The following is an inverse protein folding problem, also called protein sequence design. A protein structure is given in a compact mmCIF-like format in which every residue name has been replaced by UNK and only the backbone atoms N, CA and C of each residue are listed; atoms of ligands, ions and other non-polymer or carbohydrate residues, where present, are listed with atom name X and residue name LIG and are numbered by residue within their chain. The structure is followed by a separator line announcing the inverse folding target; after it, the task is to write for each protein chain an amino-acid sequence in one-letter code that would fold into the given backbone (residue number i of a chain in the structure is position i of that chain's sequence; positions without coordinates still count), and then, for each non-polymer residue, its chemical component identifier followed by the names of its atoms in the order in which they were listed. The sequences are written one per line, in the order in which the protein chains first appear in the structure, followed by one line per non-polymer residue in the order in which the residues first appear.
data_IF_045358579820
#
_entry.id   IF_045358579820
#
_cell.length_a   1.000
_cell.length_b   1.000
_cell.length_c   1.000
_cell.angle_alpha   90.00
_cell.angle_beta   90.00
_cell.angle_gamma   90.00
#
_symmetry.space_group_name_H-M   'P 1'
#
loop_
_entity.id
_entity.type
_entity.pdbx_description
1 polymer ?
#
# COMPACT_ATOMS: atom_id res chain seq x y z
N UNK A 1 5.26 -1.22 -12.22
CA UNK A 1 3.88 -0.64 -12.96
C UNK A 1 3.54 1.02 -12.68
N UNK A 2 4.00 1.15 -11.02
CA UNK A 2 3.75 2.47 -10.08
C UNK A 2 5.53 2.71 -10.09
N UNK A 3 6.19 3.25 -10.28
CA UNK A 3 7.42 3.62 -10.02
C UNK A 3 7.97 4.92 -9.27
N UNK A 4 6.80 6.42 -9.37
CA UNK A 4 6.73 7.03 -8.56
C UNK A 4 6.26 6.50 -6.78
N UNK A 5 5.46 5.84 -7.00
CA UNK A 5 5.18 5.16 -5.69
C UNK A 5 6.70 5.06 -4.87
N UNK A 6 7.08 4.62 -5.62
CA UNK A 6 8.73 3.72 -4.91
C UNK A 6 9.66 5.30 -5.03
N UNK A 7 9.84 5.69 -5.80
CA UNK A 7 10.49 7.12 -5.71
C UNK A 7 10.07 8.24 -4.33
N UNK A 8 8.96 7.94 -4.45
CA UNK A 8 8.24 8.93 -3.14
C UNK A 8 8.49 8.14 -1.94
N UNK A 9 8.55 6.87 -1.44
CA UNK A 9 8.82 6.54 -0.38
C UNK A 9 10.57 6.80 -0.22
N UNK A 10 11.59 6.73 -1.50
CA UNK A 10 12.78 6.88 -1.12
C UNK A 10 12.62 8.20 -0.54
N UNK A 11 12.33 9.35 -1.12
CA UNK A 11 11.97 10.53 -0.93
C UNK A 11 11.97 10.83 0.70
N UNK A 12 10.88 10.59 1.03
CA UNK A 12 10.53 10.43 2.32
C UNK A 12 11.15 9.86 3.27
N UNK A 13 11.75 8.56 3.58
CA UNK A 13 12.88 8.18 4.35
C UNK A 13 13.45 8.92 4.31
N UNK A 14 14.26 9.12 3.26
CA UNK A 14 15.49 10.02 2.78
C UNK A 14 15.69 11.78 3.63
N UNK A 15 14.71 11.90 3.72
CA UNK A 15 14.16 13.43 4.00
C UNK A 15 14.26 13.34 5.50
N UNK A 16 14.08 12.12 5.93
CA UNK A 16 13.87 11.79 7.50
C UNK A 16 15.23 11.42 7.92
N UNK A 17 16.35 11.63 6.77
CA UNK A 17 17.76 11.03 7.81
C UNK A 17 18.31 9.58 7.47
N UNK A 18 17.12 8.76 6.72
CA UNK A 18 17.38 7.06 6.82
C UNK A 18 18.13 7.08 5.52
N UNK A 19 19.35 6.12 5.45
CA UNK A 19 20.18 5.56 4.41
C UNK A 19 19.09 4.40 4.01
N UNK A 20 18.42 4.25 2.62
CA UNK A 20 17.51 3.50 1.93
C UNK A 20 18.08 3.26 0.43
N UNK A 21 17.83 1.92 0.62
CA UNK A 21 18.24 1.17 -0.47
C UNK A 21 17.23 0.44 -1.47
N UNK A 22 17.29 0.31 -2.83
CA UNK A 22 16.22 -0.51 -3.33
C UNK A 22 16.26 -1.33 -4.11
N UNK A 23 17.08 -2.53 -3.40
CA UNK A 23 17.52 -4.03 -4.65
C UNK A 23 17.40 -4.10 -5.87
N UNK A 24 18.18 -4.25 -6.56
CA UNK A 24 17.34 -4.67 -8.32
C UNK A 24 17.20 -5.94 -8.31
N UNK A 25 17.29 -6.85 -7.46
CA UNK A 25 17.19 -7.99 -7.41
C UNK A 25 15.35 -8.95 -6.55
N UNK A 26 15.03 -7.19 -6.30
CA UNK A 26 13.79 -7.85 -5.57
C UNK A 26 12.65 -8.24 -6.66
N UNK A 27 11.94 -8.76 -6.25
CA UNK A 27 10.34 -9.19 -7.12
C UNK A 27 9.17 -8.79 -6.70
N UNK A 28 8.11 -9.54 -7.00
CA UNK A 28 6.95 -9.34 -6.56
C UNK A 28 6.93 -10.40 -5.31
N UNK A 29 6.33 -9.54 -4.32
CA UNK A 29 5.98 -10.56 -3.23
C UNK A 29 5.57 -12.11 -3.32
N UNK A 30 4.77 -12.36 -3.95
CA UNK A 30 4.17 -13.50 -4.77
C UNK A 30 2.41 -13.59 -4.24
N UNK A 31 2.18 -12.38 -3.55
CA UNK A 31 0.27 -12.33 -3.20
C UNK A 31 -0.40 -12.75 -4.27
N UNK A 32 -0.15 -12.30 -5.68
CA UNK A 32 -1.09 -13.15 -6.06
C UNK A 32 -1.35 -14.37 -6.65
N UNK A 33 0.11 -15.15 -6.65
CA UNK A 33 -0.26 -16.49 -6.67
C UNK A 33 -0.97 -16.98 -5.15
N UNK A 34 -0.74 -16.71 -4.33
CA UNK A 34 -1.34 -17.02 -3.40
C UNK A 34 -2.70 -16.90 -3.07
N UNK A 35 -3.44 -15.60 -3.35
CA UNK A 35 -4.51 -15.69 -3.49
C UNK A 35 -5.23 -16.24 -4.13
N UNK A 36 -4.80 -16.48 -5.35
CA UNK A 36 -5.37 -17.17 -6.74
C UNK A 36 -5.03 -18.66 -6.56
N UNK A 37 -4.78 -19.44 -5.35
CA UNK A 37 -4.58 -20.39 -5.23
C UNK A 37 -3.47 -21.10 -6.20
N UNK A 38 -2.49 -20.25 -6.71
CA UNK A 38 -1.15 -20.96 -7.29
C UNK A 38 -0.33 -21.24 -6.36
N UNK A 39 -0.50 -21.77 -5.02
CA UNK A 39 0.49 -21.63 -3.61
C UNK A 39 1.77 -21.78 -3.86
N UNK A 40 1.85 -22.91 -4.32
CA UNK A 40 3.58 -23.70 -4.81
C UNK A 40 4.50 -22.75 -5.58
N UNK A 41 3.68 -22.34 -6.42
CA UNK A 41 4.15 -21.50 -7.43
C UNK A 41 4.76 -19.97 -6.84
N UNK A 42 4.07 -20.05 -5.74
CA UNK A 42 4.53 -18.58 -5.17
C UNK A 42 5.79 -19.07 -4.37
N UNK A 43 6.27 -20.27 -4.44
CA UNK A 43 7.41 -20.77 -3.24
C UNK A 43 8.80 -19.87 -3.61
N UNK A 44 9.09 -19.57 -5.15
CA UNK A 44 10.54 -18.96 -5.24
C UNK A 44 10.26 -17.49 -5.25
N UNK A 45 9.36 -16.86 -5.36
CA UNK A 45 9.24 -15.16 -4.56
C UNK A 45 9.25 -15.24 -3.49
N UNK A 46 8.90 -15.89 -2.69
CA UNK A 46 9.09 -16.62 -1.22
C UNK A 46 10.71 -16.33 -0.72
N UNK A 47 11.30 -17.68 -1.50
CA UNK A 47 12.50 -17.79 -1.01
C UNK A 47 13.01 -16.31 -1.69
N UNK A 48 13.30 -16.12 -2.75
CA UNK A 48 13.50 -14.75 -3.17
C UNK A 48 13.69 -13.22 -2.72
N UNK A 49 12.37 -13.58 -1.74
CA UNK A 49 12.14 -12.24 -0.68
C UNK A 49 13.00 -12.32 0.32
N UNK A 50 12.93 -13.63 0.70
CA UNK A 50 13.97 -13.63 1.38
C UNK A 50 14.91 -13.84 1.88
N UNK A 51 15.72 -14.39 0.60
CA UNK A 51 17.15 -14.04 0.51
C UNK A 51 17.59 -12.66 0.00
N UNK A 52 17.10 -11.74 -0.99
CA UNK A 52 16.76 -10.46 -0.83
C UNK A 52 17.15 -9.36 0.43
N UNK A 53 16.55 -9.58 1.28
CA UNK A 53 16.23 -8.78 2.02
C UNK A 53 16.36 -9.14 3.67
N UNK A 54 17.48 -10.46 3.77
CA UNK A 54 17.78 -11.01 4.71
C UNK A 54 18.76 -9.90 5.25
N UNK A 55 19.69 -9.43 4.41
CA UNK A 55 20.79 -8.41 5.12
C UNK A 55 20.25 -6.75 5.42
N UNK A 56 19.13 -6.64 5.07
CA UNK A 56 18.72 -4.91 5.87
C UNK A 56 17.94 -5.19 7.25
N UNK A 57 18.19 -4.08 7.81
CA UNK A 57 17.42 -3.77 9.48
C UNK A 57 16.20 -3.57 9.47
N UNK A 58 15.28 -3.17 8.45
CA UNK A 58 13.93 -2.75 8.18
C UNK A 58 13.77 -2.83 6.73
N UNK A 59 12.49 -3.45 6.43
CA UNK A 59 11.88 -3.67 5.05
C UNK A 59 10.53 -2.77 5.13
N UNK A 60 10.77 -1.82 4.17
CA UNK A 60 9.73 -0.34 3.70
C UNK A 60 8.62 -0.97 2.57
N UNK A 61 7.69 -1.18 2.53
CA UNK A 61 6.77 -1.26 1.65
C UNK A 61 5.59 -0.50 1.75
N UNK A 62 5.17 0.04 0.61
CA UNK A 62 4.23 1.21 0.67
C UNK A 62 2.97 0.42 0.07
N UNK A 63 2.57 -0.59 0.96
CA UNK A 63 1.53 -1.06 -0.16
C UNK A 63 1.25 -2.82 1.05
N UNK A 64 0.07 -2.17 2.47
CA UNK A 64 -0.65 -3.14 3.13
C UNK A 64 -0.74 -4.13 2.43
N UNK A 65 -1.40 -4.83 1.50
CA UNK A 65 -1.25 -6.06 0.54
C UNK A 65 -0.56 -6.79 0.54
N UNK A 66 1.28 -6.44 0.31
CA UNK A 66 2.62 -7.13 0.09
C UNK A 66 3.18 -7.10 1.59
N UNK A 67 2.67 -6.51 2.87
CA UNK A 67 3.16 -6.20 3.70
C UNK A 67 2.31 -8.01 4.62
N UNK A 68 1.14 -7.67 4.31
CA UNK A 68 0.24 -8.38 4.86
C UNK A 68 0.67 -9.64 4.40
N UNK A 69 0.84 -10.16 3.48
CA UNK A 69 1.18 -11.86 2.13
C UNK A 69 2.81 -11.83 3.32
N UNK A 70 3.42 -10.86 3.05
CA UNK A 70 4.91 -11.19 3.60
C UNK A 70 4.70 -12.04 4.95
N UNK A 71 4.13 -10.80 6.14
CA UNK A 71 3.90 -11.27 7.50
C UNK A 71 3.34 -12.71 7.76
N UNK A 72 2.14 -12.96 6.53
CA UNK A 72 1.16 -13.91 7.19
C UNK A 72 0.96 -14.96 6.11
N UNK A 73 1.59 -14.70 4.87
CA UNK A 73 1.72 -16.11 3.95
C UNK A 73 2.66 -16.38 3.46
N UNK A 74 3.53 -15.74 3.25
CA UNK A 74 4.97 -16.45 3.27
C UNK A 74 5.62 -17.60 4.07
N UNK A 75 5.55 -17.49 5.60
CA UNK A 75 5.42 -18.35 6.48
C UNK A 75 4.75 -19.43 6.41
N UNK A 76 3.24 -19.41 5.74
CA UNK A 76 2.62 -20.86 5.51
C UNK A 76 2.91 -21.68 3.80
N UNK A 77 3.50 -20.30 3.21
CA UNK A 77 3.70 -21.40 1.83
C UNK A 77 5.74 -21.89 2.19
N UNK A 78 5.99 -21.45 3.23
CA UNK A 78 7.89 -21.96 3.12
C UNK A 78 7.54 -22.84 4.08
N UNK A 79 6.43 -23.38 4.92
CA UNK A 79 6.35 -24.45 6.09
C UNK A 79 5.16 -25.65 5.48
N UNK A 80 4.79 -25.07 4.31
CA UNK A 80 4.10 -26.06 3.48
C UNK A 80 4.88 -27.03 1.91
N UNK A 81 5.62 -26.02 1.29
CA UNK A 81 6.16 -26.49 0.19
C UNK A 81 7.90 -26.03 0.25
N UNK A 82 8.51 -25.67 1.35
CA UNK A 82 9.98 -25.16 0.94
C UNK A 82 10.74 -26.06 2.31
N UNK A 83 11.52 -25.42 2.65
CA UNK A 83 12.75 -26.35 3.93
C UNK A 83 12.18 -25.80 4.87
N UNK A 84 12.69 -26.45 6.11
CA UNK A 84 12.90 -26.16 7.62
C UNK A 84 13.71 -25.16 7.61
N UNK A 85 14.78 -24.76 7.25
CA UNK A 85 15.84 -23.34 6.83
C UNK A 85 14.92 -22.19 6.74
N UNK A 86 13.71 -22.38 5.48
CA UNK A 86 13.66 -21.50 4.93
C UNK A 86 12.83 -20.87 5.57
N UNK A 87 11.86 -21.60 6.64
CA UNK A 87 10.50 -21.18 7.69
C UNK A 87 10.95 -19.93 8.62
N UNK A 88 12.61 -20.33 8.70
CA UNK A 88 13.31 -19.25 9.82
C UNK A 88 13.80 -18.29 8.84
N UNK A 89 14.12 -18.06 8.04
CA UNK A 89 14.39 -16.92 6.73
C UNK A 89 13.01 -15.88 6.68
N UNK A 90 12.29 -17.07 6.63
CA UNK A 90 10.98 -15.88 6.18
C UNK A 90 9.94 -15.55 7.13
N UNK A 91 10.30 -15.90 8.49
CA UNK A 91 10.17 -15.47 9.73
C UNK A 91 11.01 -14.34 10.27
N UNK A 92 12.25 -14.20 10.39
CA UNK A 92 13.65 -13.24 10.56
C UNK A 92 12.71 -11.94 9.51
N UNK A 93 12.81 -12.22 8.45
CA UNK A 93 12.13 -11.14 7.60
C UNK A 93 11.21 -10.27 8.07
N UNK A 94 10.36 -10.90 7.43
CA UNK A 94 8.37 -10.56 8.06
C UNK A 94 8.53 -10.12 9.41
N UNK A 95 9.18 -10.13 10.73
CA UNK A 95 9.22 -9.05 11.45
C UNK A 95 9.91 -7.84 11.62
N UNK A 96 10.75 -7.53 10.97
CA UNK A 96 11.44 -6.02 10.35
C UNK A 96 10.27 -5.81 8.67
N UNK A 97 9.31 -6.42 8.46
CA UNK A 97 8.93 -6.10 7.15
C UNK A 97 7.65 -4.71 7.92
N UNK A 98 7.67 -3.60 7.28
CA UNK A 98 6.84 -2.66 7.63
C UNK A 98 6.06 -2.16 6.63
N UNK A 99 4.58 -1.59 6.68
CA UNK A 99 3.73 -0.78 5.83
C UNK A 99 4.60 0.48 5.72
N UNK A 100 4.41 1.64 4.91
CA UNK A 100 4.87 2.54 5.16
C UNK A 100 4.28 3.47 6.51
N UNK A 101 3.12 3.58 6.77
CA UNK A 101 2.08 4.01 7.61
C UNK A 101 2.60 3.44 9.34
N UNK A 102 2.78 2.24 9.35
CA UNK A 102 3.41 1.85 10.20
C UNK A 102 4.73 2.30 10.73
N UNK A 103 5.58 2.09 9.98
CA UNK A 103 7.25 2.18 9.88
C UNK A 103 7.13 3.96 10.46
N UNK A 104 6.86 5.00 9.52
CA UNK A 104 6.94 6.18 10.22
C UNK A 104 6.40 6.38 11.67
N UNK A 105 4.92 6.25 12.27
CA UNK A 105 4.38 6.25 13.26
C UNK A 105 4.82 5.27 14.16
N UNK A 106 5.25 4.24 14.11
CA UNK A 106 5.12 2.95 15.23
C UNK A 106 6.69 2.98 15.64
N UNK A 107 7.50 2.84 14.19
CA UNK A 107 8.99 2.96 14.55
C UNK A 107 9.50 4.16 14.20
N UNK A 108 9.52 4.97 13.75
CA UNK A 108 10.15 6.40 14.43
C UNK A 108 9.43 7.26 14.94
N UNK A 109 8.99 7.36 15.25
CA UNK A 109 7.53 8.03 16.15
C UNK A 109 7.45 9.36 15.39
N UNK A 110 7.19 9.28 14.41
CA UNK A 110 7.00 10.36 13.03
C UNK A 110 5.78 10.69 12.90
N UNK A 111 4.99 11.80 13.01
CA UNK A 111 3.96 11.51 12.11
C UNK A 111 3.88 13.06 11.15
N UNK A 112 4.91 13.99 11.51
CA UNK A 112 4.73 15.08 10.42
C UNK A 112 6.40 14.88 9.50
N UNK A 113 6.21 14.85 8.25
CA UNK A 113 7.30 14.21 7.67
C UNK A 113 7.57 15.88 6.50
N UNK A 114 7.29 16.83 6.83
CA UNK A 114 7.50 18.23 6.62
C UNK A 114 6.96 18.31 4.62
N UNK A 115 5.06 17.41 4.58
CA UNK A 115 4.78 17.55 3.73
C UNK A 115 3.61 18.86 3.27
N UNK A 116 3.69 19.20 2.14
CA UNK A 116 2.83 20.31 1.72
C UNK A 116 1.88 19.86 0.63
N UNK A 117 0.51 19.84 0.73
CA UNK A 117 -0.35 19.14 -0.70
C UNK A 117 -1.86 20.38 -0.78
N UNK A 118 -1.71 21.54 -1.13
CA UNK A 118 -3.01 22.04 -1.16
C UNK A 118 -4.25 21.52 -1.29
N UNK A 119 -4.49 20.57 -1.50
CA UNK A 119 -5.86 19.72 -2.14
C UNK A 119 -6.94 19.02 -1.20
N UNK A 120 -7.83 19.06 -1.81
CA UNK A 120 -8.91 18.16 -0.41
C UNK A 120 -8.89 16.94 -0.93
N UNK A 121 -8.83 16.09 -0.14
CA UNK A 121 -8.51 14.78 -0.15
C UNK A 121 -9.14 13.75 1.06
N UNK A 122 -9.77 12.29 -0.10
CA UNK A 122 -10.53 11.66 0.92
C UNK A 122 -9.46 10.01 0.69
N UNK A 123 -9.45 9.59 2.06
CA UNK A 123 -8.25 8.74 2.18
C UNK A 123 -9.39 6.97 2.13
N UNK A 124 -8.92 6.06 1.37
CA UNK A 124 -9.67 4.59 1.27
C UNK A 124 -8.52 3.81 2.19
N UNK A 125 -8.73 3.33 3.21
CA UNK A 125 -7.94 2.18 3.87
C UNK A 125 -8.55 1.24 3.37
N UNK A 126 -6.99 0.56 2.83
CA UNK A 126 -7.15 -0.65 2.31
C UNK A 126 -7.67 -2.36 3.07
N UNK A 127 -8.08 -2.96 2.39
CA UNK A 127 -8.81 -4.26 3.06
C UNK A 127 -7.47 -4.69 3.57
N UNK A 128 -6.64 -4.92 3.46
CA UNK A 128 -5.17 -5.17 4.19
C UNK A 128 -4.86 -4.75 5.39
N UNK A 129 -4.14 -3.09 5.09
CA UNK A 129 -4.65 -2.13 6.16
C UNK A 129 -5.36 -1.99 7.30
N UNK A 130 -6.29 -2.19 6.95
CA UNK A 130 -7.81 -2.34 7.83
C UNK A 130 -7.57 -3.75 8.68
N UNK A 131 -7.77 -4.48 7.98
CA UNK A 131 -8.21 -6.37 8.58
C UNK A 131 -7.34 -7.13 8.99
N UNK A 132 -6.22 -6.59 8.14
CA UNK A 132 -4.71 -8.11 8.48
C UNK A 132 -3.67 -7.15 8.87
N UNK A 133 -3.22 -6.30 8.88
CA UNK A 133 -1.90 -5.14 9.38
C UNK A 133 -2.96 -4.73 10.64
N UNK A 134 -4.04 -4.52 10.72
CA UNK A 134 -4.51 -3.41 11.79
C UNK A 134 -3.77 -2.07 11.65
N UNK A 135 -3.62 -1.37 10.62
CA UNK A 135 -2.63 -0.02 10.76
C UNK A 135 -3.31 1.15 11.54
N UNK A 136 -5.16 1.11 11.83
CA UNK A 136 -5.39 1.87 12.69
C UNK A 136 -5.38 2.88 12.20
N UNK A 137 -5.14 4.01 13.02
CA UNK A 137 -5.46 5.53 12.86
C UNK A 137 -3.86 6.54 12.05
N UNK A 138 -3.04 5.27 11.63
CA UNK A 138 -1.36 5.69 11.87
C UNK A 138 -1.60 6.76 10.42
N UNK A 139 -2.27 6.30 9.44
CA UNK A 139 -2.52 6.71 7.86
C UNK A 139 -2.89 8.36 8.41
N UNK A 140 -4.28 8.17 8.84
CA UNK A 140 -5.20 9.37 9.30
C UNK A 140 -4.26 10.71 10.16
N UNK A 141 -3.72 10.12 11.02
CA UNK A 141 -2.53 11.21 11.91
C UNK A 141 -1.63 11.84 10.78
N UNK A 142 -0.56 10.78 9.93
CA UNK A 142 -0.04 11.37 8.83
C UNK A 142 -0.35 12.45 7.97
N UNK A 143 -1.47 11.95 7.22
CA UNK A 143 -2.27 13.00 6.44
C UNK A 143 -2.75 14.15 7.48
N UNK A 144 -3.74 14.37 8.46
CA UNK A 144 -3.39 15.12 9.45
C UNK A 144 -2.90 15.98 9.61
N UNK A 145 -0.86 15.91 9.63
CA UNK A 145 -0.04 16.84 9.62
C UNK A 145 0.55 17.14 8.60
N UNK A 146 0.06 16.83 7.12
CA UNK A 146 0.40 17.44 5.98
C UNK A 146 -0.29 18.65 5.72
N UNK A 147 0.57 19.83 6.10
CA UNK A 147 0.61 21.20 5.67
C UNK A 147 -0.31 21.77 3.95
N UNK A 148 -1.45 22.53 4.59
CA UNK A 148 -2.38 23.00 3.96
C UNK A 148 -3.56 21.89 3.09
N UNK A 149 -3.22 20.31 3.69
CA UNK A 149 -4.34 19.61 3.00
C UNK A 149 -5.39 19.42 3.86
N UNK A 150 -6.78 19.60 3.62
CA UNK A 150 -7.92 19.41 3.50
C UNK A 150 -8.25 17.83 3.37
N UNK A 151 -8.57 17.11 4.47
CA UNK A 151 -8.63 15.50 4.67
C UNK A 151 -10.31 15.62 4.86
N UNK A 152 -11.05 14.64 4.20
CA UNK A 152 -12.60 14.37 4.37
C UNK A 152 -12.70 13.40 4.70
N UNK A 153 -13.28 13.57 5.32
CA UNK A 153 -13.82 11.68 5.80
C UNK A 153 -14.75 10.96 4.30
N UNK A 154 -14.35 9.54 3.97
CA UNK A 154 -14.95 8.90 3.40
C UNK A 154 -16.27 8.12 3.50
N UNK A 155 -17.18 7.94 3.02
CA UNK A 155 -18.35 7.24 3.28
C UNK A 155 -18.05 5.84 3.25
N UNK A 156 -18.41 5.11 4.07
CA UNK A 156 -18.50 4.05 3.98
C UNK A 156 -17.00 3.18 3.78
N UNK A 157 -16.32 4.17 4.44
CA UNK A 157 -14.47 3.84 4.09
C UNK A 157 -14.08 2.18 4.19
N UNK A 158 -15.22 1.36 5.12
CA UNK A 158 -14.48 0.20 5.55
C UNK A 158 -14.72 -0.60 4.52
N UNK A 159 -15.64 -0.40 3.11
CA UNK A 159 -15.33 -0.95 1.95
C UNK A 159 -15.12 -1.19 1.25
N UNK A 160 -15.11 -2.86 0.49
CA UNK A 160 -13.49 -2.78 -0.25
C UNK A 160 -13.96 -2.52 -1.63
N UNK A 161 -12.81 -2.03 -2.60
CA UNK A 161 -13.35 -1.35 -3.83
C UNK A 161 -13.72 -2.30 -5.04
N UNK A 162 -13.24 -3.80 -4.64
CA UNK A 162 -13.63 -4.75 -5.35
C UNK A 162 -12.59 -5.36 -6.68
N UNK A 163 -10.94 -4.46 -6.19
CA UNK A 163 -10.24 -4.87 -7.16
C UNK A 163 -9.80 -6.72 -6.91
N UNK A 164 -9.29 -6.76 -5.46
CA UNK A 164 -9.17 -8.16 -5.25
C UNK A 164 -8.08 -9.20 -5.70
N UNK A 165 -7.21 -8.21 -6.77
CA UNK A 165 -6.46 -8.98 -7.93
C UNK A 165 -6.98 -9.52 -8.72
N UNK A 166 -7.29 -11.10 -9.14
CA UNK A 166 -8.01 -12.16 -10.31
C UNK A 166 -9.25 -11.85 -9.84
N UNK A 167 -9.68 -11.75 -9.04
CA UNK A 167 -11.10 -10.86 -8.51
C UNK A 167 -11.78 -10.59 -9.57
N UNK A 168 -11.41 -9.20 -9.43
CA UNK A 168 -11.84 -8.55 -10.90
C UNK A 168 -12.17 -8.80 -12.06
N UNK A 169 -11.08 -9.58 -12.59
CA UNK A 169 -11.53 -10.45 -13.57
C UNK A 169 -12.67 -11.83 -13.93
N UNK A 170 -11.73 -12.54 -13.14
CA UNK A 170 -13.14 -13.81 -12.60
C UNK A 170 -14.57 -12.97 -12.21
N UNK A 171 -14.76 -12.47 -11.47
CA UNK A 171 -16.14 -12.00 -10.68
C UNK A 171 -16.29 -10.41 -11.30
N UNK A 172 -16.14 -10.44 -12.90
CA UNK A 172 -16.14 -9.14 -13.37
C UNK A 172 -17.37 -8.19 -12.73
N UNK A 173 -18.75 -8.54 -12.94
CA UNK A 173 -20.01 -8.15 -12.36
C UNK A 173 -20.09 -7.64 -11.43
N UNK A 174 -19.50 -8.44 -10.00
CA UNK A 174 -19.82 -8.55 -8.73
C UNK A 174 -18.55 -7.37 -8.17
N UNK A 175 -17.01 -7.51 -9.08
CA UNK A 175 -16.16 -6.01 -8.39
C UNK A 175 -16.32 -4.89 -9.71
N UNK A 176 -17.13 -5.13 -10.66
CA UNK A 176 -17.72 -3.49 -11.12
C UNK A 176 -18.85 -2.91 -9.56
N UNK A 177 -19.61 -3.72 -9.43
CA UNK A 177 -20.56 -3.25 -8.37
C UNK A 177 -19.96 -2.50 -7.51
N UNK A 178 -19.19 -3.39 -6.91
CA UNK A 178 -18.74 -2.49 -5.67
C UNK A 178 -17.35 -1.41 -6.26
N UNK A 179 -17.07 -1.19 -7.00
CA UNK A 179 -16.15 0.34 -7.90
C UNK A 179 -17.59 1.09 -7.81
N UNK A 180 -18.28 0.68 -8.05
CA UNK A 180 -19.57 1.90 -8.64
C UNK A 180 -19.67 2.18 -7.25
N UNK A 181 -20.28 1.39 -5.86
CA UNK A 181 -20.54 2.09 -4.42
C UNK A 181 -19.11 3.05 -4.05
N UNK A 182 -17.87 2.22 -4.41
CA UNK A 182 -16.72 3.13 -3.99
C UNK A 182 -16.53 4.63 -4.58
N UNK A 183 -16.51 4.60 -6.01
CA UNK A 183 -16.84 5.50 -6.64
C UNK A 183 -17.73 6.77 -5.78
N UNK A 184 -19.26 6.22 -5.84
CA UNK A 184 -20.20 7.09 -5.43
C UNK A 184 -19.55 7.80 -4.05
N UNK A 185 -18.97 7.08 -3.08
CA UNK A 185 -19.04 7.30 -1.75
C UNK A 185 -17.69 8.28 -2.00
N UNK A 186 -16.49 8.17 -2.72
CA UNK A 186 -15.64 8.89 -3.11
C UNK A 186 -16.21 10.50 -3.68
N UNK A 187 -16.53 10.21 -4.83
CA UNK A 187 -17.76 11.59 -5.32
C UNK A 187 -18.65 12.29 -4.30
N UNK A 188 -19.44 11.60 -3.77
CA UNK A 188 -19.69 12.10 -2.52
C UNK A 188 -19.23 13.05 -1.37
N UNK A 189 -18.00 13.13 -0.89
CA UNK A 189 -17.06 13.99 -0.76
C UNK A 189 -16.49 14.96 -0.91
N UNK A 190 -17.24 14.95 -2.65
CA UNK A 190 -16.44 16.14 -3.21
C UNK A 190 -14.80 16.35 -3.17
N UNK A 191 -13.95 15.39 -2.55
CA UNK A 191 -12.84 15.21 -2.67
C UNK A 191 -12.16 15.89 -4.27
N UNK A 192 -11.41 16.35 -4.69
CA UNK A 192 -10.37 16.10 -5.22
C UNK A 192 -9.44 15.02 -5.49
N UNK A 193 -8.71 14.06 -4.73
CA UNK A 193 -7.89 13.35 -4.87
C UNK A 193 -8.50 12.32 -4.12
N UNK A 194 -8.45 10.88 -4.33
CA UNK A 194 -8.84 9.67 -3.09
C UNK A 194 -7.43 9.15 -2.91
N UNK A 195 -6.77 9.30 -1.61
CA UNK A 195 -5.54 8.52 -1.61
C UNK A 195 -5.94 7.38 -1.08
N UNK A 196 -4.88 6.27 -1.28
CA UNK A 196 -4.60 4.76 0.13
C UNK A 196 -3.19 4.20 -0.21
N UNK A 197 -2.80 3.52 0.99
CA UNK A 197 -2.07 2.31 0.45
C UNK A 197 -1.25 1.61 -0.07
N UNK A 198 -2.19 1.45 -1.03
CA UNK A 198 -2.27 0.38 -2.33
C UNK A 198 -2.60 0.74 -3.67
N UNK A 199 -1.37 0.65 -4.39
CA UNK A 199 -1.74 1.36 -5.72
C UNK A 199 -2.91 0.50 -6.59
N UNK A 200 -2.86 -1.35 -6.45
CA UNK A 200 -4.09 -1.70 -6.80
C UNK A 200 -5.37 -1.35 -6.95
N UNK A 201 -5.39 -0.54 -5.41
CA UNK A 201 -6.62 -0.01 -5.28
C UNK A 201 -6.98 1.24 -5.82
N UNK A 202 -5.77 1.46 -5.95
CA UNK A 202 -6.06 3.18 -6.67
C UNK A 202 -6.20 3.21 -8.25
N UNK A 203 -5.35 2.59 -8.76
CA UNK A 203 -5.58 1.64 -10.27
C UNK A 203 -6.78 1.58 -10.09
N UNK A 204 -7.74 0.76 -9.98
CA UNK A 204 -8.89 0.23 -9.95
C UNK A 204 -9.81 1.82 -9.99
N UNK A 205 -10.00 2.07 -8.50
CA UNK A 205 -10.68 3.31 -7.99
C UNK A 205 -10.58 4.51 -8.87
N UNK A 206 -9.63 4.76 -9.71
CA UNK A 206 -8.91 5.83 -10.13
C UNK A 206 -9.26 5.43 -11.50
N UNK A 207 -8.95 4.21 -12.60
CA UNK A 207 -9.58 3.70 -13.67
C UNK A 207 -11.46 4.01 -13.79
N UNK A 208 -11.74 3.23 -12.96
CA UNK A 208 -13.51 4.10 -12.70
C UNK A 208 -13.87 5.70 -12.88
N UNK A 209 -12.87 6.27 -11.84
CA UNK A 209 -13.14 7.89 -12.16
C UNK A 209 -13.10 8.27 -13.08
N UNK A 210 -11.92 7.95 -13.76
CA UNK A 210 -11.36 8.28 -15.01
C UNK A 210 -12.63 8.10 -16.51
N UNK A 211 -12.73 6.79 -16.44
CA UNK A 211 -13.50 6.17 -17.23
C UNK A 211 -15.11 7.04 -17.25
N UNK A 212 -15.52 7.86 -16.40
CA UNK A 212 -16.83 8.86 -15.58
C UNK A 212 -16.50 10.37 -16.46
N UNK A 213 -15.31 10.17 -16.55
CA UNK A 213 -14.53 11.92 -16.35
C UNK A 213 -14.89 12.70 -14.93
N UNK A 214 -15.29 11.73 -14.30
CA UNK A 214 -15.27 12.08 -12.73
C UNK A 214 -14.73 13.52 -12.03
N UNK A 215 -13.57 13.96 -12.60
CA UNK A 215 -13.06 15.36 -12.38
C UNK A 215 -12.23 14.87 -11.10
N UNK A 216 -12.26 13.81 -9.72
CA UNK A 216 -11.45 13.32 -9.18
C UNK A 216 -10.40 12.22 -9.77
N UNK A 217 -9.18 12.45 -8.99
CA UNK A 217 -8.40 11.59 -9.33
C UNK A 217 -7.93 10.86 -8.48
N UNK A 218 -6.69 9.61 -8.55
CA UNK A 218 -6.04 9.07 -7.47
C UNK A 218 -4.99 8.95 -6.96
N UNK A 219 -4.37 9.31 -6.01
CA UNK A 219 -2.80 9.79 -5.70
C UNK A 219 -2.82 8.86 -4.60
N UNK A 220 -1.09 7.98 -4.35
CA UNK A 220 -0.38 7.07 -3.55
C UNK A 220 -0.36 8.06 -2.31
N UNK A 221 -0.69 7.72 -0.99
CA UNK A 221 0.12 8.20 0.32
C UNK A 221 1.15 8.40 0.02
N UNK A 222 2.07 7.54 -0.45
CA UNK A 222 3.85 7.94 -0.27
C UNK A 222 4.39 9.23 -1.29
N UNK A 223 3.08 9.50 -2.16
CA UNK A 223 3.47 10.26 -3.14
C UNK A 223 2.93 12.49 -2.67
N UNK A 224 1.59 11.62 -2.00
CA UNK A 224 1.54 13.56 -0.99
C UNK A 224 2.23 13.68 -0.16
N UNK A 225 3.03 12.20 1.20
CA UNK A 225 3.89 12.33 2.09
C UNK A 225 5.25 12.98 1.28
N UNK A 226 5.61 12.62 0.02
CA UNK A 226 6.71 13.26 -0.75
C UNK A 226 6.65 14.37 -0.73
N UNK A 227 5.46 15.36 -1.16
CA UNK A 227 5.13 16.46 -2.12
C UNK A 227 5.35 17.70 -0.61
N UNK A 228 6.29 18.75 -1.69
CA UNK A 228 6.53 20.01 -0.50
C UNK A 228 6.50 20.76 -1.92
N UNK A 229 6.65 22.13 -1.07
CA UNK A 229 6.39 23.26 -1.36
C UNK A 229 7.70 23.84 -2.38
N UNK A 230 8.24 22.75 -3.07
CA UNK A 230 9.73 23.17 -3.86
C UNK A 230 9.56 22.00 -4.75
N UNK A 231 8.88 20.71 -4.67
CA UNK A 231 8.56 19.89 -5.47
C UNK A 231 7.39 19.20 -5.25
N UNK A 232 6.47 19.94 -5.91
CA UNK A 232 4.91 19.29 -5.90
C UNK A 232 4.91 18.32 -6.57
N UNK A 233 3.67 17.29 -6.53
CA UNK A 233 3.19 16.07 -7.08
C UNK A 233 2.31 16.22 -8.09
N UNK A 234 1.74 17.48 -8.13
CA UNK A 234 0.87 17.83 -8.69
C UNK A 234 0.68 19.06 -9.54
#
# INVERSE_FOLDING_TARGET
MFPEVGKATLRVLGRLGHDVEFPAEQTCCGQMHVNTGYQKQALPLVERFAEVFAPYDAIVAPSGSCVGSVRHQHAMIAKRFGSAGLVDQVEAVATKTYELSEFLVDVLDVSDVGAYFPHRVTYHPTCHSLRMLLVGDKTIKLLRAVDALELVELPAADQCCGFGGTFAIKNADTSTAMLADKMRNVLDTGAEICTAGDSSCLMHIGGGLSRIRAGATTLHLAQILAATRQDPVL
#
